data_IF_342651859235
#
_entry.id   IF_342651859235
#
_cell.length_a   1.000
_cell.length_b   1.000
_cell.length_c   1.000
_cell.angle_alpha   90.00
_cell.angle_beta   90.00
_cell.angle_gamma   90.00
#
_symmetry.space_group_name_H-M   'P 1'
#
loop_
_entity.id
_entity.type
_entity.pdbx_description
1 polymer ?
#
# COMPACT_ATOMS: atom_id res chain seq x y z
N UNK A 1 -13.89 -5.74 -8.99
CA UNK A 1 -12.56 -5.69 -9.66
C UNK A 1 -11.37 -6.13 -8.74
N UNK A 2 -10.24 -5.45 -8.82
CA UNK A 2 -8.95 -5.85 -8.33
C UNK A 2 -8.50 -5.01 -7.22
N UNK A 3 -7.82 -5.45 -6.14
CA UNK A 3 -7.65 -4.76 -4.88
C UNK A 3 -7.05 -3.39 -4.77
N UNK A 4 -7.90 -2.35 -5.04
CA UNK A 4 -7.72 -0.87 -4.91
C UNK A 4 -7.69 -0.40 -3.48
N UNK A 5 -8.76 -0.72 -2.75
CA UNK A 5 -8.87 -0.60 -1.23
C UNK A 5 -7.92 -1.46 -0.46
N UNK A 6 -7.50 -2.65 -1.01
CA UNK A 6 -6.47 -3.51 -0.36
C UNK A 6 -5.02 -3.18 -0.45
N UNK A 7 -4.45 -2.77 -1.58
CA UNK A 7 -3.05 -2.32 -1.65
C UNK A 7 -2.69 -1.04 -0.95
N UNK A 8 -3.35 0.09 -1.38
CA UNK A 8 -3.11 1.47 -0.83
C UNK A 8 -3.62 1.71 0.53
N UNK A 9 -4.94 1.67 0.71
CA UNK A 9 -5.58 1.99 2.00
C UNK A 9 -5.30 0.89 3.00
N UNK A 10 -5.47 -0.38 2.64
CA UNK A 10 -5.27 -1.46 3.58
C UNK A 10 -3.76 -1.71 3.89
N UNK A 11 -2.99 -2.26 2.92
CA UNK A 11 -1.59 -2.72 3.07
C UNK A 11 -0.54 -1.69 3.30
N UNK A 12 -0.55 -0.62 2.54
CA UNK A 12 0.41 0.47 2.75
C UNK A 12 -0.12 1.39 3.83
N UNK A 13 -1.34 1.90 3.70
CA UNK A 13 -2.15 2.79 4.55
C UNK A 13 -2.30 2.30 5.95
N UNK A 14 -3.22 1.31 6.21
CA UNK A 14 -3.56 0.88 7.55
C UNK A 14 -2.48 0.11 8.25
N UNK A 15 -1.81 -0.77 7.50
CA UNK A 15 -0.79 -1.56 8.04
C UNK A 15 0.59 -0.93 7.95
N UNK A 16 1.29 -1.22 6.82
CA UNK A 16 2.65 -0.84 6.62
C UNK A 16 3.36 -1.88 5.69
N UNK A 17 3.98 -1.31 4.68
CA UNK A 17 5.04 -1.98 3.91
C UNK A 17 6.01 -0.88 3.37
N UNK A 18 7.25 -1.29 2.91
CA UNK A 18 8.12 -0.43 2.11
C UNK A 18 7.85 -0.54 0.61
N UNK A 19 7.20 0.50 0.01
CA UNK A 19 7.05 0.73 -1.37
C UNK A 19 8.36 1.15 -2.04
N UNK A 20 9.07 2.11 -1.55
CA UNK A 20 10.34 2.44 -2.21
C UNK A 20 11.12 3.45 -1.42
N UNK A 21 11.66 4.47 -2.10
CA UNK A 21 12.51 5.54 -1.70
C UNK A 21 12.61 6.45 -2.87
N UNK A 22 13.33 7.51 -2.71
CA UNK A 22 13.71 8.45 -3.71
C UNK A 22 15.15 8.26 -4.13
N UNK A 23 16.07 8.00 -3.18
CA UNK A 23 17.52 7.85 -3.34
C UNK A 23 17.95 6.44 -3.72
#
# INVERSE_FOLDING_TARGET
AVGIGALFLGFLGAAGSTMGARSX
#
